data_IF_328612701746
#
_entry.id   IF_328612701746
#
_cell.length_a   1.000
_cell.length_b   1.000
_cell.length_c   1.000
_cell.angle_alpha   90.00
_cell.angle_beta   90.00
_cell.angle_gamma   90.00
#
_symmetry.space_group_name_H-M   'P 1'
#
loop_
_entity.id
_entity.type
_entity.pdbx_description
1 polymer ?
#
# COMPACT_ATOMS: atom_id res chain seq x y z
N UNK A 1 -19.01 27.89 13.24
CA UNK A 1 -19.80 27.77 12.32
C UNK A 1 -21.53 27.99 12.54
N UNK A 2 -22.51 27.99 12.24
CA UNK A 2 -23.89 27.76 12.53
C UNK A 2 -23.59 26.68 12.52
N UNK A 3 -24.59 25.80 13.11
CA UNK A 3 -25.08 24.54 13.22
C UNK A 3 -25.61 25.10 11.87
N UNK A 4 -25.66 23.78 10.93
CA UNK A 4 -26.99 23.85 10.04
C UNK A 4 -26.54 22.29 8.96
N UNK A 5 -27.45 21.53 9.78
CA UNK A 5 -27.78 20.51 8.76
C UNK A 5 -27.03 19.19 8.97
N UNK A 6 -27.62 18.41 9.75
CA UNK A 6 -27.63 16.93 8.64
C UNK A 6 -28.09 16.74 7.54
N UNK A 7 -27.20 16.99 6.56
CA UNK A 7 -27.48 16.60 5.37
C UNK A 7 -27.48 15.01 4.95
N UNK A 8 -28.47 14.89 5.26
CA UNK A 8 -29.44 13.78 5.18
C UNK A 8 -29.27 13.80 3.29
N UNK A 9 -27.93 13.58 3.01
CA UNK A 9 -28.34 13.36 1.30
C UNK A 9 -29.16 11.89 1.05
N UNK A 10 -30.15 11.94 1.41
CA UNK A 10 -31.05 10.62 0.77
C UNK A 10 -30.55 10.14 -0.38
N UNK A 11 -29.32 9.43 -0.17
CA UNK A 11 -29.26 8.53 -2.02
C UNK A 11 -30.49 8.52 -2.48
N UNK A 12 -30.69 8.55 -3.49
CA UNK A 12 -31.79 7.89 -4.07
C UNK A 12 -32.31 6.56 -4.07
N UNK A 13 -31.12 5.78 -3.55
CA UNK A 13 -31.09 4.17 -3.25
C UNK A 13 -31.72 4.39 -2.18
N UNK A 14 -32.22 5.17 -0.96
CA UNK A 14 -32.85 4.52 -0.02
C UNK A 14 -34.14 5.24 0.31
N UNK A 15 -35.06 5.15 -0.19
CA UNK A 15 -36.43 4.96 0.48
C UNK A 15 -37.23 3.39 -0.06
N UNK A 16 -36.24 2.41 0.92
CA UNK A 16 -36.75 0.99 0.74
C UNK A 16 -37.85 0.60 1.13
N UNK A 17 -38.59 1.32 0.65
CA UNK A 17 -40.49 0.54 0.52
C UNK A 17 -39.76 -0.45 0.09
N UNK A 18 -40.42 -1.68 0.56
CA UNK A 18 -40.28 -3.14 0.01
C UNK A 18 -40.90 -3.46 -1.48
N UNK A 19 -40.74 -4.20 -2.68
CA UNK A 19 -40.91 -4.58 -3.68
C UNK A 19 -42.37 -4.16 -3.93
N UNK A 20 -42.31 -3.30 -4.87
CA UNK A 20 -43.51 -3.21 -5.60
C UNK A 20 -43.28 -2.11 -7.07
N UNK A 21 -42.05 -3.52 -8.04
CA UNK A 21 -42.00 -3.06 -9.22
C UNK A 21 -41.79 -1.34 -9.75
N UNK A 22 -41.62 -0.54 -8.99
CA UNK A 22 -40.64 0.68 -9.41
C UNK A 22 -39.19 0.42 -9.90
N UNK A 23 -39.01 0.85 -10.93
CA UNK A 23 -37.52 1.24 -11.62
C UNK A 23 -37.20 1.68 -10.86
N UNK A 24 -35.91 1.69 -10.50
CA UNK A 24 -34.86 2.94 -10.12
C UNK A 24 -34.84 4.25 -11.71
N UNK A 25 -34.91 5.32 -11.10
CA UNK A 25 -35.07 6.06 -12.67
C UNK A 25 -33.59 5.72 -12.57
N UNK A 26 -33.48 4.97 -14.24
CA UNK A 26 -32.24 4.39 -14.72
C UNK A 26 -31.91 5.97 -15.49
N UNK A 27 -30.04 6.21 -15.69
CA UNK A 27 -30.02 7.27 -16.80
C UNK A 27 -30.75 7.00 -18.06
N UNK A 28 -31.12 7.55 -18.71
CA UNK A 28 -32.20 7.69 -20.01
C UNK A 28 -30.98 6.46 -21.05
N UNK A 29 -29.60 7.38 -21.48
CA UNK A 29 -28.55 6.90 -22.03
C UNK A 29 -28.03 5.50 -21.90
N UNK A 30 -28.31 4.87 -20.42
CA UNK A 30 -27.84 4.01 -20.11
C UNK A 30 -29.02 2.58 -19.97
N UNK A 31 -30.47 3.19 -20.17
CA UNK A 31 -31.38 2.45 -20.44
C UNK A 31 -31.08 2.44 -22.29
N UNK A 32 -30.99 3.13 -22.93
CA UNK A 32 -30.55 3.29 -24.40
C UNK A 32 -29.56 2.43 -24.70
N UNK A 33 -28.09 2.56 -24.05
CA UNK A 33 -27.25 1.54 -23.93
C UNK A 33 -27.48 -0.16 -24.19
N UNK A 34 -28.21 -0.42 -23.14
CA UNK A 34 -28.57 -1.59 -22.81
C UNK A 34 -29.68 -2.45 -23.53
N UNK A 35 -30.74 -1.35 -24.58
CA UNK A 35 -31.52 -2.16 -25.52
C UNK A 35 -30.50 -2.32 -26.72
N UNK A 36 -29.81 -1.28 -27.17
CA UNK A 36 -28.63 -1.45 -28.59
C UNK A 36 -28.18 -2.93 -28.48
N UNK A 37 -27.39 -3.16 -27.02
CA UNK A 37 -26.72 -4.37 -26.98
C UNK A 37 -27.66 -5.36 -27.28
N UNK A 38 -28.91 -5.73 -27.43
CA UNK A 38 -29.87 -6.61 -27.80
C UNK A 38 -29.34 -7.59 -26.82
N UNK A 39 -30.01 -8.97 -26.90
CA UNK A 39 -30.59 -10.30 -26.13
C UNK A 39 -29.32 -11.01 -25.78
N UNK A 40 -28.42 -10.84 -26.98
CA UNK A 40 -27.32 -12.23 -26.86
C UNK A 40 -26.24 -11.17 -27.05
N UNK A 41 -25.59 -10.07 -26.69
CA UNK A 41 -23.97 -9.45 -26.73
C UNK A 41 -23.08 -10.53 -26.48
N UNK A 42 -22.23 -9.92 -27.38
CA UNK A 42 -20.88 -10.67 -26.67
C UNK A 42 -19.99 -9.93 -25.67
N UNK A 43 -18.96 -10.97 -24.76
CA UNK A 43 -18.29 -10.19 -23.88
C UNK A 43 -17.49 -8.93 -24.47
N UNK A 44 -16.98 -8.98 -25.21
CA UNK A 44 -16.32 -7.10 -25.64
C UNK A 44 -17.48 -5.75 -25.78
N UNK A 45 -18.25 -6.44 -26.19
CA UNK A 45 -19.66 -5.59 -26.40
C UNK A 45 -20.15 -5.04 -24.83
N UNK A 46 -20.36 -5.84 -24.40
CA UNK A 46 -20.28 -5.87 -22.54
C UNK A 46 -19.89 -4.63 -22.27
N UNK A 47 -18.37 -5.02 -22.24
CA UNK A 47 -17.25 -4.41 -22.03
C UNK A 47 -17.39 -2.75 -22.58
N UNK A 48 -16.79 -2.92 -23.74
CA UNK A 48 -17.07 -1.70 -24.37
C UNK A 48 -17.98 -0.35 -24.35
N UNK A 49 -19.46 -0.65 -24.52
CA UNK A 49 -20.84 -0.50 -24.01
C UNK A 49 -21.17 0.34 -22.22
N UNK A 50 -20.52 -1.13 -21.65
CA UNK A 50 -21.04 -1.03 -20.14
C UNK A 50 -20.12 -0.73 -19.46
N UNK A 51 -18.90 -1.27 -19.27
CA UNK A 51 -18.39 -1.51 -18.44
C UNK A 51 -17.10 -0.56 -18.36
N UNK A 52 -16.63 -0.22 -19.47
CA UNK A 52 -15.79 0.93 -19.57
C UNK A 52 -16.47 2.53 -19.51
N UNK A 53 -17.69 2.51 -19.57
CA UNK A 53 -18.39 4.24 -19.37
C UNK A 53 -19.24 3.80 -17.99
N UNK A 54 -19.88 2.64 -17.23
CA UNK A 54 -20.40 2.77 -16.22
C UNK A 54 -19.70 2.03 -15.30
N UNK A 55 -18.76 1.50 -15.33
CA UNK A 55 -17.98 0.78 -14.07
C UNK A 55 -18.72 -0.75 -14.14
N UNK A 56 -18.71 -1.00 -13.45
CA UNK A 56 -18.89 -2.61 -12.55
C UNK A 56 -19.80 -2.69 -11.49
N UNK A 57 -19.65 -1.46 -10.81
CA UNK A 57 -20.56 -1.70 -9.50
C UNK A 57 -20.76 -0.33 -9.50
N UNK A 58 -22.49 0.56 -8.83
CA UNK A 58 -22.92 1.57 -8.38
C UNK A 58 -22.67 1.86 -7.06
N UNK A 59 -22.84 3.01 -6.75
CA UNK A 59 -22.67 3.29 -5.08
C UNK A 59 -24.07 3.04 -4.67
N UNK A 60 -24.53 2.19 -3.48
CA UNK A 60 -25.33 2.28 -2.76
C UNK A 60 -25.59 3.55 -1.90
N UNK A 61 -24.48 3.75 -0.88
CA UNK A 61 -24.26 4.77 0.08
C UNK A 61 -22.75 5.21 0.53
N UNK A 62 -22.54 6.26 0.86
CA UNK A 62 -20.58 6.02 1.19
C UNK A 62 -20.88 7.76 2.53
N UNK A 63 -20.23 7.38 3.16
CA UNK A 63 -19.60 8.17 4.23
C UNK A 63 -18.52 8.95 3.21
N UNK A 64 -18.77 10.59 2.91
CA UNK A 64 -17.85 11.24 2.64
C UNK A 64 -16.76 11.75 3.26
N UNK A 65 -15.72 11.79 4.28
CA UNK A 65 -14.84 12.38 4.80
C UNK A 65 -14.07 13.63 4.13
N UNK A 66 -13.84 14.72 4.97
CA UNK A 66 -12.96 15.67 4.64
C UNK A 66 -11.82 15.23 5.32
N UNK A 67 -10.46 15.60 5.02
CA UNK A 67 -9.57 15.43 5.68
C UNK A 67 -9.19 17.07 6.12
N UNK A 68 -9.03 17.47 6.98
CA UNK A 68 -8.40 18.43 7.95
C UNK A 68 -7.02 18.29 8.55
N UNK A 69 -6.17 18.63 7.98
CA UNK A 69 -4.74 18.62 8.15
C UNK A 69 -3.46 19.84 7.81
N UNK A 70 -2.52 19.94 9.37
CA UNK A 70 -1.52 20.72 9.34
C UNK A 70 -0.42 19.96 9.55
N UNK A 71 0.55 20.79 8.50
CA UNK A 71 1.55 20.11 7.91
C UNK A 71 3.03 21.02 7.89
N UNK A 72 4.01 21.29 8.85
CA UNK A 72 4.99 21.99 9.30
C UNK A 72 6.37 21.41 8.99
N UNK A 73 7.14 21.50 7.99
CA UNK A 73 8.12 21.60 7.35
C UNK A 73 9.25 22.55 8.71
N UNK A 74 10.35 22.04 8.97
CA UNK A 74 11.33 22.61 10.45
C UNK A 74 12.71 22.38 9.49
N UNK A 75 13.49 23.49 9.33
CA UNK A 75 14.75 23.51 9.01
C UNK A 75 15.53 23.86 10.42
N UNK A 76 15.86 22.91 11.15
CA UNK A 76 16.35 22.52 12.87
C UNK A 76 17.69 23.60 12.14
N UNK A 77 18.52 23.62 11.56
CA UNK A 77 20.00 24.31 11.22
C UNK A 77 19.40 25.59 11.46
N UNK A 78 18.25 26.10 10.89
CA UNK A 78 17.69 27.77 10.71
C UNK A 78 17.78 28.21 11.91
N UNK A 79 16.25 26.89 12.70
CA UNK A 79 16.26 27.38 14.08
C UNK A 79 17.26 27.18 14.85
N UNK A 80 18.15 26.70 15.06
CA UNK A 80 19.62 26.80 15.89
C UNK A 80 19.67 28.08 16.02
N UNK A 81 20.21 28.61 14.58
CA UNK A 81 20.91 29.65 14.69
C UNK A 81 20.59 31.06 14.65
N UNK A 82 19.06 30.89 14.94
CA UNK A 82 18.12 31.84 15.34
C UNK A 82 18.01 32.36 16.73
N UNK A 83 18.34 30.52 17.53
CA UNK A 83 18.82 31.01 19.60
C UNK A 83 19.59 31.54 19.46
N UNK A 84 20.54 31.29 19.00
CA UNK A 84 21.94 32.13 19.14
C UNK A 84 22.20 33.14 18.45
N UNK A 85 21.33 34.43 18.02
CA UNK A 85 21.52 35.79 17.71
C UNK A 85 20.62 36.31 18.31
N UNK A 86 19.39 35.66 19.10
CA UNK A 86 18.11 36.91 19.63
C UNK A 86 18.11 36.43 20.93
N UNK A 87 19.56 36.91 21.88
CA UNK A 87 19.17 37.42 23.17
C UNK A 87 18.82 38.58 23.75
N UNK A 88 17.87 38.82 22.99
CA UNK A 88 17.10 40.26 23.67
C UNK A 88 15.55 40.26 23.15
N UNK A 89 14.41 40.05 24.22
CA UNK A 89 13.19 40.65 24.44
C UNK A 89 12.27 40.70 22.85
N UNK A 90 12.52 39.52 22.31
CA UNK A 90 11.22 38.42 21.47
C UNK A 90 11.50 36.89 21.90
N UNK A 91 10.05 35.86 22.14
CA UNK A 91 10.50 35.31 22.56
C UNK A 91 10.68 34.08 21.28
N UNK A 92 11.72 33.12 21.32
CA UNK A 92 12.97 32.30 20.49
C UNK A 92 11.64 31.29 20.31
N UNK A 93 11.71 31.26 19.20
CA UNK A 93 10.89 30.61 18.65
C UNK A 93 11.53 28.98 18.58
N UNK A 94 11.18 28.17 20.07
CA UNK A 94 11.28 26.82 19.85
C UNK A 94 10.85 25.96 19.40
N UNK A 95 11.39 24.76 19.56
CA UNK A 95 10.68 23.42 18.80
C UNK A 95 9.65 22.94 19.38
N UNK A 96 9.61 23.18 21.09
CA UNK A 96 8.29 22.99 21.43
C UNK A 96 7.31 23.60 21.70
N UNK A 97 7.46 24.92 21.10
CA UNK A 97 6.31 26.26 21.00
C UNK A 97 6.04 26.21 19.57
N UNK A 98 6.37 25.60 18.69
CA UNK A 98 6.03 25.02 17.57
C UNK A 98 4.89 23.19 17.56
N UNK A 99 5.14 22.47 18.20
CA UNK A 99 4.68 21.47 18.98
C UNK A 99 3.51 21.78 19.46
N UNK A 100 3.47 22.82 20.21
CA UNK A 100 2.33 23.28 21.23
C UNK A 100 1.10 24.04 20.55
N UNK A 101 1.91 25.16 19.62
CA UNK A 101 0.82 25.57 18.34
C UNK A 101 0.54 24.81 17.57
N UNK A 102 1.00 23.61 17.01
CA UNK A 102 0.35 22.48 15.91
C UNK A 102 -0.72 21.53 16.84
N UNK A 103 -0.60 21.53 18.20
CA UNK A 103 -1.52 20.85 18.93
C UNK A 103 -2.61 21.66 19.04
N UNK A 104 -2.37 22.97 18.87
CA UNK A 104 -3.76 23.73 19.61
C UNK A 104 -4.79 24.29 17.82
N UNK A 105 -4.03 23.80 16.88
CA UNK A 105 -4.56 24.01 15.63
C UNK A 105 -5.95 23.54 15.40
N UNK A 106 -6.43 22.30 15.77
CA UNK A 106 -8.32 21.91 15.95
C UNK A 106 -9.09 22.47 17.30
N UNK A 107 -8.41 23.42 18.01
CA UNK A 107 -8.66 23.96 19.08
C UNK A 107 -9.43 25.48 18.27
N UNK A 108 -8.07 26.36 18.01
CA UNK A 108 -8.27 27.60 17.68
C UNK A 108 -7.28 27.76 16.34
N UNK A 109 -8.26 27.34 15.37
CA UNK A 109 -7.43 27.49 13.86
C UNK A 109 -6.93 28.71 13.39
N UNK A 110 -7.71 29.39 13.36
CA UNK A 110 -7.33 30.85 13.01
C UNK A 110 -6.48 31.57 13.66
N UNK A 111 -6.31 32.02 14.92
CA UNK A 111 -4.82 32.02 16.01
C UNK A 111 -3.84 31.15 15.35
N UNK A 112 -4.25 29.83 15.65
CA UNK A 112 -2.52 28.97 15.16
C UNK A 112 -2.33 29.66 14.11
N UNK A 113 -2.86 29.65 13.06
CA UNK A 113 -2.48 29.74 11.69
C UNK A 113 -1.92 31.11 11.36
N UNK A 114 -2.52 31.95 12.08
CA UNK A 114 -2.02 33.74 11.73
C UNK A 114 -0.52 33.61 12.78
N UNK A 115 -0.14 32.91 13.94
CA UNK A 115 0.87 33.21 14.71
C UNK A 115 2.05 31.82 13.59
N UNK A 116 1.64 30.75 12.82
CA UNK A 116 2.32 29.82 12.32
C UNK A 116 2.88 30.96 10.82
N UNK A 117 2.28 31.51 10.40
CA UNK A 117 2.34 32.25 9.20
C UNK A 117 3.45 33.30 9.73
N UNK A 118 3.09 34.03 10.75
CA UNK A 118 4.16 35.03 11.41
C UNK A 118 5.37 34.52 11.64
N UNK A 119 5.54 33.31 11.75
CA UNK A 119 6.54 32.42 12.54
C UNK A 119 7.58 32.18 11.09
N UNK A 120 6.43 31.79 9.73
CA UNK A 120 7.31 31.39 8.44
C UNK A 120 8.11 32.45 7.93
N UNK A 121 7.13 33.73 8.00
CA UNK A 121 7.59 35.06 7.41
C UNK A 121 8.63 35.76 8.25
N UNK A 122 8.86 35.23 9.21
CA UNK A 122 9.85 36.16 10.27
C UNK A 122 11.13 35.45 10.42
N UNK A 123 11.21 34.11 10.33
CA UNK A 123 12.15 33.00 10.19
C UNK A 123 12.56 32.58 8.78
N UNK A 124 11.60 31.95 8.01
CA UNK A 124 11.87 31.29 6.87
C UNK A 124 12.14 29.75 7.25
N UNK A 125 12.55 29.68 8.32
CA UNK A 125 12.92 28.07 8.99
C UNK A 125 11.86 26.86 9.30
N UNK A 126 10.59 27.21 9.04
CA UNK A 126 9.29 26.56 9.03
C UNK A 126 8.73 26.98 7.65
N UNK A 127 8.21 25.90 7.10
CA UNK A 127 7.23 25.95 6.00
C UNK A 127 5.84 25.04 6.48
N UNK A 128 4.83 25.87 6.73
CA UNK A 128 3.32 25.48 6.70
C UNK A 128 2.73 25.85 5.59
N UNK A 129 2.06 23.87 5.42
CA UNK A 129 1.10 23.80 4.87
C UNK A 129 -0.32 23.20 5.35
N UNK A 130 -1.67 23.74 5.46
CA UNK A 130 -2.71 23.24 5.58
C UNK A 130 -3.43 22.83 4.19
N UNK A 131 -4.04 21.74 4.95
CA UNK A 131 -4.67 21.13 3.67
C UNK A 131 -5.85 20.68 4.39
N UNK A 132 -7.35 21.44 3.48
CA UNK A 132 -8.55 20.63 3.99
C UNK A 132 -9.24 20.27 2.55
N UNK A 133 -10.31 19.44 2.75
CA UNK A 133 -11.02 18.55 1.61
C UNK A 133 -12.21 18.62 2.29
N UNK A 134 -13.08 19.64 1.85
CA UNK A 134 -14.47 19.76 2.17
C UNK A 134 -15.63 19.71 0.80
N UNK A 135 -16.74 18.92 1.06
CA UNK A 135 -17.57 19.47 0.07
C UNK A 135 -17.67 21.15 -0.64
N UNK A 136 -17.64 21.38 -1.61
CA UNK A 136 -17.46 22.60 -2.29
C UNK A 136 -18.83 23.35 -1.80
N UNK A 137 -18.42 24.27 -0.84
CA UNK A 137 -19.81 25.17 -0.63
C UNK A 137 -19.21 25.78 1.08
N UNK A 138 -18.74 25.31 1.58
CA UNK A 138 -18.25 25.87 3.03
C UNK A 138 -16.84 26.74 3.51
N UNK A 139 -16.96 27.52 2.28
CA UNK A 139 -15.58 28.68 2.43
C UNK A 139 -15.78 30.01 1.84
N UNK A 140 -15.54 30.89 2.83
CA UNK A 140 -16.31 32.33 2.24
C UNK A 140 -14.98 32.23 0.63
N UNK A 141 -15.75 32.53 -0.10
CA UNK A 141 -15.24 32.87 -1.68
C UNK A 141 -13.76 33.31 -1.76
N UNK A 142 -12.95 33.95 -0.43
CA UNK A 142 -12.18 34.66 -0.61
C UNK A 142 -10.61 33.67 -0.39
N UNK A 143 -10.72 32.40 0.07
CA UNK A 143 -9.70 30.99 0.64
C UNK A 143 -9.86 29.78 -0.42
N UNK A 144 -10.01 29.75 -1.30
CA UNK A 144 -10.47 29.29 -2.70
C UNK A 144 -8.69 28.29 -3.14
N UNK A 145 -7.97 28.71 -2.38
CA UNK A 145 -6.54 28.34 -2.90
C UNK A 145 -6.46 26.63 -2.19
N UNK A 146 -7.09 26.93 -0.74
CA UNK A 146 -6.83 25.71 0.40
C UNK A 146 -7.73 24.76 0.44
N UNK A 147 -8.99 24.54 -0.23
CA UNK A 147 -10.03 23.83 0.03
C UNK A 147 -10.51 22.79 -1.22
N UNK A 148 -9.59 21.76 -1.32
CA UNK A 148 -9.93 20.80 -2.75
C UNK A 148 -11.45 20.33 -2.28
N UNK A 149 -12.12 20.10 -3.42
CA UNK A 149 -13.43 18.73 -3.08
C UNK A 149 -12.87 17.43 -3.05
N UNK A 150 -13.66 17.26 -1.83
CA UNK A 150 -13.53 15.66 -0.95
C UNK A 150 -13.81 14.63 -2.57
N UNK A 151 -13.03 14.11 -2.58
CA UNK A 151 -13.21 12.91 -3.89
C UNK A 151 -13.84 11.85 -3.47
N UNK A 152 -14.84 11.20 -3.98
CA UNK A 152 -15.64 10.13 -3.70
C UNK A 152 -14.11 9.17 -3.13
N UNK A 153 -13.32 9.27 -4.28
CA UNK A 153 -12.51 7.78 -3.82
C UNK A 153 -11.19 8.47 -3.20
N UNK A 154 -11.24 8.78 -1.73
CA UNK A 154 -10.42 9.58 -0.74
C UNK A 154 -10.41 7.93 0.20
N UNK A 155 -9.19 7.83 0.19
CA UNK A 155 -8.91 6.84 1.34
C UNK A 155 -9.86 6.65 2.98
N UNK A 156 -10.30 7.84 2.77
CA UNK A 156 -10.68 7.95 4.38
C UNK A 156 -12.00 7.75 4.28
N UNK A 157 -12.71 7.38 2.91
CA UNK A 157 -14.30 7.18 2.35
C UNK A 157 -14.78 5.98 2.83
N UNK A 158 -15.95 5.84 3.75
CA UNK A 158 -16.39 4.47 3.99
C UNK A 158 -17.43 4.38 2.57
N UNK A 159 -17.28 3.70 1.35
CA UNK A 159 -17.94 3.41 0.16
C UNK A 159 -18.61 1.95 0.21
N UNK A 160 -20.25 2.21 0.41
CA UNK A 160 -20.51 0.94 -0.18
C UNK A 160 -21.36 0.99 -1.80
N UNK A 161 -20.37 -0.32 -2.14
CA UNK A 161 -20.96 -0.69 -3.51
C UNK A 161 -22.23 -1.77 -3.76
N UNK A 162 -22.52 -1.37 -4.80
CA UNK A 162 -23.26 -3.00 -5.57
C UNK A 162 -22.91 -3.44 -6.80
N UNK A 163 -22.79 -4.37 -7.27
CA UNK A 163 -22.74 -4.70 -8.65
C UNK A 163 -23.78 -4.29 -9.44
N UNK A 164 -23.20 -3.67 -10.39
CA UNK A 164 -23.88 -3.08 -11.64
C UNK A 164 -25.38 -4.21 -11.79
N UNK A 165 -24.56 -5.45 -12.38
CA UNK A 165 -25.83 -6.54 -12.49
C UNK A 165 -27.22 -6.63 -11.72
N UNK A 166 -27.09 -6.23 -10.57
CA UNK A 166 -28.45 -6.02 -10.09
C UNK A 166 -29.75 -5.25 -10.64
N UNK A 167 -29.22 -4.40 -11.54
CA UNK A 167 -29.82 -3.26 -12.03
C UNK A 167 -29.97 -3.66 -13.56
N UNK A 168 -29.79 -4.94 -14.13
CA UNK A 168 -30.20 -5.03 -15.25
C UNK A 168 -30.28 -6.21 -15.90
N UNK A 169 -30.92 -6.38 -16.68
CA UNK A 169 -31.92 -7.68 -17.28
C UNK A 169 -31.33 -8.66 -17.04
N UNK A 170 -32.36 -9.84 -16.50
CA UNK A 170 -31.83 -11.25 -15.65
C UNK A 170 -31.04 -11.97 -16.83
N UNK A 171 -31.19 -11.70 -18.45
CA UNK A 171 -30.69 -12.54 -19.43
C UNK A 171 -29.17 -11.69 -19.49
N UNK A 172 -29.24 -10.86 -19.09
CA UNK A 172 -27.47 -10.40 -19.39
C UNK A 172 -26.55 -10.31 -17.97
N UNK A 173 -26.70 -10.64 -16.75
CA UNK A 173 -26.62 -10.51 -15.46
C UNK A 173 -25.38 -11.82 -15.63
N UNK A 174 -25.83 -12.77 -15.75
CA UNK A 174 -24.64 -13.82 -16.01
C UNK A 174 -23.36 -13.31 -16.61
N UNK A 175 -23.50 -12.50 -18.28
CA UNK A 175 -22.53 -12.53 -19.05
C UNK A 175 -21.87 -11.42 -18.70
N UNK A 176 -22.50 -10.28 -17.85
CA UNK A 176 -22.11 -8.85 -17.83
C UNK A 176 -20.80 -9.42 -16.48
N UNK A 177 -21.33 -10.53 -15.75
CA UNK A 177 -20.39 -11.05 -14.28
C UNK A 177 -19.03 -11.39 -15.14
N UNK A 178 -19.52 -12.35 -16.21
CA UNK A 178 -18.18 -13.10 -16.90
C UNK A 178 -17.01 -12.23 -17.57
N UNK A 179 -17.67 -11.15 -18.28
CA UNK A 179 -17.15 -9.77 -18.83
C UNK A 179 -16.07 -8.73 -17.73
N UNK A 180 -16.90 -8.61 -16.49
CA UNK A 180 -16.88 -7.50 -15.62
C UNK A 180 -15.41 -8.64 -14.92
N UNK A 181 -15.52 -9.67 -14.56
CA UNK A 181 -14.35 -10.49 -14.48
C UNK A 181 -13.18 -10.66 -15.30
N UNK A 182 -13.55 -10.45 -16.35
CA UNK A 182 -12.52 -10.61 -17.63
C UNK A 182 -12.07 -9.35 -17.56
N UNK A 183 -12.73 -8.10 -17.50
CA UNK A 183 -11.93 -6.97 -17.34
C UNK A 183 -11.41 -6.59 -15.86
N UNK A 184 -11.57 -7.06 -14.90
CA UNK A 184 -11.37 -6.47 -14.03
C UNK A 184 -9.77 -8.22 -13.36
N UNK A 185 -10.09 -8.87 -13.75
CA UNK A 185 -8.97 -10.12 -13.52
C UNK A 185 -8.21 -10.33 -14.18
N UNK A 186 -8.22 -10.18 -15.44
CA UNK A 186 -7.67 -10.31 -16.42
C UNK A 186 -7.25 -9.11 -17.52
N UNK A 187 -7.06 -7.80 -16.80
CA UNK A 187 -6.88 -6.74 -17.65
C UNK A 187 -7.41 -6.02 -18.66
N UNK A 188 -8.47 -6.70 -19.32
CA UNK A 188 -8.49 -7.28 -20.76
C UNK A 188 -7.66 -7.70 -21.63
N UNK A 189 -6.72 -8.02 -20.99
CA UNK A 189 -5.56 -9.26 -22.01
C UNK A 189 -6.23 -10.67 -22.33
N UNK A 190 -7.21 -10.97 -21.52
CA UNK A 190 -7.61 -12.36 -22.04
C UNK A 190 -9.32 -12.72 -21.16
N UNK A 191 -9.60 -13.79 -21.14
CA UNK A 191 -10.84 -14.50 -20.90
C UNK A 191 -10.94 -14.92 -19.83
N UNK A 192 -11.44 -14.49 -18.60
CA UNK A 192 -11.48 -15.26 -17.20
C UNK A 192 -12.31 -16.76 -17.25
N UNK A 193 -11.86 -17.42 -16.79
CA UNK A 193 -12.02 -18.89 -16.94
C UNK A 193 -12.20 -19.94 -15.76
N UNK A 194 -12.73 -20.42 -15.06
CA UNK A 194 -12.83 -21.09 -14.06
C UNK A 194 -13.02 -22.83 -14.28
N UNK A 195 -12.08 -23.56 -14.02
CA UNK A 195 -12.42 -25.22 -14.06
C UNK A 195 -11.61 -25.95 -12.67
N UNK A 196 -12.59 -26.62 -12.56
CA UNK A 196 -12.49 -27.61 -10.99
C UNK A 196 -11.94 -26.74 -9.78
N UNK A 197 -12.57 -25.67 -9.52
CA UNK A 197 -11.87 -24.19 -8.68
C UNK A 197 -11.00 -23.71 -9.14
N UNK A 198 -10.39 -23.52 -9.83
CA UNK A 198 -8.90 -22.76 -10.68
C UNK A 198 -9.53 -22.11 -11.60
N UNK A 199 -8.86 -20.74 -11.24
CA UNK A 199 -9.50 -19.46 -12.24
C UNK A 199 -8.79 -19.25 -12.58
N UNK A 200 -8.72 -18.72 -14.63
CA UNK A 200 -7.12 -18.01 -15.00
C UNK A 200 -7.76 -17.25 -16.11
N UNK A 201 -6.87 -16.26 -16.75
CA UNK A 201 -6.95 -15.49 -17.78
C UNK A 201 -6.37 -16.74 -18.65
N UNK A 202 -7.64 -17.02 -19.62
CA UNK A 202 -7.54 -17.43 -20.90
C UNK A 202 -6.38 -16.47 -21.85
N UNK A 203 -5.46 -15.95 -21.87
CA UNK A 203 -4.71 -14.71 -22.70
C UNK A 203 -5.03 -14.57 -24.42
N UNK A 204 -5.06 -13.53 -24.51
CA UNK A 204 -5.06 -13.34 -26.05
C UNK A 204 -3.85 -13.66 -26.81
N UNK A 205 -3.57 -13.70 -27.98
CA UNK A 205 -2.10 -13.89 -28.54
C UNK A 205 -1.50 -12.69 -28.40
N UNK A 206 -1.91 -11.43 -28.27
CA UNK A 206 -0.89 -10.28 -27.91
C UNK A 206 -0.63 -10.02 -26.44
N UNK A 207 -1.09 -10.93 -25.59
CA UNK A 207 -1.18 -10.73 -24.33
C UNK A 207 -0.67 -12.17 -23.77
N UNK A 208 0.63 -13.18 -24.33
CA UNK A 208 0.86 -14.41 -23.86
C UNK A 208 1.23 -14.73 -22.12
N UNK A 209 1.37 -13.52 -21.67
CA UNK A 209 1.81 -14.10 -19.90
C UNK A 209 0.70 -12.84 -19.21
N UNK A 210 -0.40 -12.68 -19.78
CA UNK A 210 -1.65 -12.40 -18.88
C UNK A 210 -1.67 -12.98 -17.49
N UNK A 211 -1.47 -14.17 -17.71
CA UNK A 211 -1.51 -14.48 -15.97
C UNK A 211 0.20 -14.49 -15.47
N UNK A 212 1.45 -14.03 -15.65
CA UNK A 212 2.19 -13.50 -14.89
C UNK A 212 2.60 -12.53 -14.49
N UNK A 213 2.39 -12.54 -13.03
CA UNK A 213 2.86 -10.86 -11.98
C UNK A 213 4.32 -10.58 -12.23
N UNK A 214 4.58 -10.73 -13.42
CA UNK A 214 6.47 -10.22 -13.31
C UNK A 214 6.86 -8.96 -12.32
N UNK A 215 5.91 -8.08 -11.92
CA UNK A 215 6.52 -7.25 -10.77
C UNK A 215 6.36 -8.31 -9.13
N UNK A 216 5.68 -8.87 -9.21
CA UNK A 216 5.86 -9.52 -7.93
C UNK A 216 7.04 -10.92 -7.87
N UNK A 217 6.95 -11.35 -9.29
CA UNK A 217 7.98 -12.12 -9.34
C UNK A 217 9.52 -11.99 -8.95
N UNK A 218 9.70 -10.73 -9.37
CA UNK A 218 11.00 -10.01 -9.03
C UNK A 218 11.18 -9.73 -8.25
N UNK A 219 10.17 -9.05 -7.46
CA UNK A 219 10.26 -9.16 -5.53
C UNK A 219 10.33 -10.02 -4.81
N UNK A 220 10.09 -10.79 -4.99
CA UNK A 220 10.54 -12.53 -4.72
C UNK A 220 11.94 -12.82 -4.96
N UNK A 221 11.99 -12.99 -6.19
CA UNK A 221 13.31 -12.85 -6.53
C UNK A 221 14.68 -12.58 -5.72
N UNK A 222 14.01 -11.14 -5.97
CA UNK A 222 15.23 -9.56 -4.95
C UNK A 222 15.12 -10.35 -3.71
N UNK A 223 13.94 -10.74 -3.22
CA UNK A 223 14.15 -11.34 -1.67
C UNK A 223 14.91 -11.91 -1.58
N UNK A 224 14.79 -13.19 -2.59
CA UNK A 224 15.78 -14.44 -1.78
C UNK A 224 17.15 -13.63 -2.54
N UNK A 225 17.40 -12.90 -3.07
CA UNK A 225 19.02 -12.24 -3.25
C UNK A 225 19.18 -11.87 -1.86
N UNK A 226 18.15 -10.83 -1.61
CA UNK A 226 18.87 -10.26 -0.16
C UNK A 226 18.54 -11.23 1.48
N UNK A 227 17.95 -12.49 0.98
CA UNK A 227 18.40 -13.71 2.25
C UNK A 227 19.96 -14.00 1.75
N UNK A 228 20.25 -14.18 0.43
CA UNK A 228 21.35 -15.27 0.21
C UNK A 228 22.73 -14.05 1.00
N UNK A 229 22.51 -12.54 0.38
CA UNK A 229 23.49 -11.42 1.13
C UNK A 229 23.54 -11.55 2.39
N UNK A 230 22.30 -11.58 3.11
CA UNK A 230 22.34 -11.63 4.71
C UNK A 230 22.94 -12.24 5.46
N UNK A 231 23.03 -13.68 4.88
CA UNK A 231 23.24 -15.05 5.16
C UNK A 231 25.47 -14.87 5.42
N UNK A 232 25.29 -14.22 3.95
CA UNK A 232 27.15 -14.58 3.52
C UNK A 232 27.47 -13.38 4.59
N UNK A 233 26.61 -11.85 4.79
CA UNK A 233 27.31 -11.09 5.93
C UNK A 233 27.09 -11.76 7.21
N UNK A 234 25.95 -11.75 7.24
CA UNK A 234 26.11 -12.92 8.88
C UNK A 234 27.58 -13.90 9.56
N UNK A 235 27.66 -14.47 8.06
CA UNK A 235 28.83 -15.45 8.25
C UNK A 235 30.34 -15.06 8.38
N UNK A 236 30.34 -14.03 7.25
CA UNK A 236 31.78 -13.19 7.89
C UNK A 236 31.21 -12.10 9.07
N UNK A 237 30.61 -12.18 9.34
CA UNK A 237 30.16 -11.23 10.96
C UNK A 237 30.93 -11.98 11.70
N UNK A 238 30.57 -13.08 11.59
CA UNK A 238 30.78 -14.72 12.85
C UNK A 238 32.36 -15.08 12.74
N UNK A 239 33.05 -15.43 11.60
CA UNK A 239 34.36 -15.37 10.88
C UNK A 239 35.28 -14.37 11.47
N UNK A 240 34.74 -12.56 11.38
CA UNK A 240 35.30 -11.20 11.77
C UNK A 240 35.91 -11.25 13.32
N UNK A 241 34.74 -11.87 13.69
CA UNK A 241 34.31 -11.78 15.55
C UNK A 241 35.39 -12.04 16.43
N UNK A 242 35.61 -11.34 17.45
CA UNK A 242 36.86 -11.54 18.31
C UNK A 242 36.93 -12.86 18.62
N UNK A 243 35.98 -13.57 19.42
CA UNK A 243 35.43 -14.53 19.86
C UNK A 243 36.24 -15.55 18.52
N UNK A 244 35.90 -16.13 17.61
CA UNK A 244 36.44 -16.92 16.22
C UNK A 244 37.98 -16.70 16.49
N UNK A 245 38.15 -15.17 16.06
CA UNK A 245 39.60 -15.10 15.92
C UNK A 245 40.65 -14.97 16.87
N UNK A 246 39.70 -15.22 18.45
CA UNK A 246 40.60 -15.45 20.01
C UNK A 246 40.48 -16.98 19.41
N UNK A 247 39.16 -17.90 19.44
CA UNK A 247 39.94 -19.52 19.30
C UNK A 247 40.85 -19.76 18.06
N UNK A 248 41.09 -18.69 16.90
CA UNK A 248 41.90 -19.31 15.90
C UNK A 248 43.65 -18.77 16.33
N UNK A 249 43.46 -17.88 17.18
CA UNK A 249 44.43 -17.64 18.01
C UNK A 249 45.40 -18.92 19.00
N UNK A 250 44.60 -19.04 19.66
CA UNK A 250 44.60 -20.69 20.69
C UNK A 250 45.00 -21.59 20.27
N UNK A 251 44.67 -21.73 18.61
CA UNK A 251 44.96 -23.27 18.33
C UNK A 251 46.17 -23.57 18.55
N UNK A 252 46.70 -24.71 18.45
CA UNK A 252 48.27 -25.10 18.04
C UNK A 252 48.51 -25.03 16.82
N UNK A 253 50.18 -24.31 16.63
CA UNK A 253 50.36 -23.54 15.54
C UNK A 253 51.62 -24.41 15.30
N UNK A 254 52.01 -25.31 15.65
CA UNK A 254 53.71 -26.04 15.43
C UNK A 254 53.11 -27.75 15.28
N UNK A 255 52.36 -27.99 14.92
CA UNK A 255 51.68 -29.15 14.28
C UNK A 255 50.09 -28.97 13.90
N UNK A 256 49.90 -30.28 12.77
CA UNK A 256 48.67 -30.60 11.82
C UNK A 256 47.57 -30.61 13.27
N UNK A 257 46.62 -30.10 13.12
CA UNK A 257 45.51 -30.97 13.78
C UNK A 257 44.24 -31.21 12.88
N UNK A 258 43.93 -32.90 13.46
CA UNK A 258 43.02 -33.26 13.25
C UNK A 258 41.47 -32.70 13.50
N UNK A 259 40.38 -32.69 12.89
CA UNK A 259 39.29 -32.56 13.00
C UNK A 259 38.66 -33.01 14.53
N UNK A 260 39.18 -34.03 15.45
CA UNK A 260 39.01 -34.41 16.67
C UNK A 260 39.35 -33.07 17.70
N UNK A 261 40.86 -32.82 17.50
CA UNK A 261 41.06 -32.11 18.27
C UNK A 261 41.08 -30.57 18.23
N UNK A 262 40.75 -29.79 17.08
CA UNK A 262 39.86 -29.10 16.95
C UNK A 262 38.64 -28.87 17.22
N UNK A 263 38.14 -30.06 17.32
CA UNK A 263 36.19 -30.04 18.32
C UNK A 263 36.67 -30.39 19.98
N UNK A 264 37.70 -30.69 19.88
CA UNK A 264 38.11 -30.08 21.16
C UNK A 264 38.59 -29.13 22.15
N UNK A 265 39.04 -28.26 21.36
CA UNK A 265 39.52 -27.37 21.60
C UNK A 265 38.20 -26.07 21.64
N UNK A 266 37.35 -26.36 20.44
CA UNK A 266 36.15 -25.66 20.31
C UNK A 266 34.92 -25.82 21.48
N UNK A 267 35.16 -27.02 21.94
CA UNK A 267 34.22 -27.52 23.53
C UNK A 267 34.89 -26.67 24.27
N UNK A 268 35.98 -26.18 24.23
CA UNK A 268 36.71 -25.91 26.08
C UNK A 268 36.46 -24.18 25.50
N UNK A 269 36.13 -23.72 24.89
CA UNK A 269 35.81 -22.04 24.56
C UNK A 269 34.34 -21.91 24.31
N UNK A 270 33.47 -21.32 25.27
CA UNK A 270 32.09 -20.80 25.51
C UNK A 270 31.89 -19.59 24.79
N UNK A 271 33.08 -18.94 24.82
CA UNK A 271 32.68 -17.40 24.64
C UNK A 271 31.82 -17.62 22.51
N UNK A 272 32.68 -18.64 22.06
CA UNK A 272 33.17 -19.07 20.50
C UNK A 272 31.78 -19.69 19.87
N UNK A 273 31.10 -20.47 21.10
CA UNK A 273 29.67 -21.74 21.08
C UNK A 273 28.92 -21.00 21.01
N UNK A 274 28.50 -19.60 21.99
CA UNK A 274 27.58 -18.67 22.37
C UNK A 274 27.33 -17.80 20.58
N UNK A 275 28.58 -17.86 20.31
CA UNK A 275 28.52 -16.71 19.44
C UNK A 275 28.57 -17.54 17.43
N UNK A 276 28.57 -18.86 17.72
CA UNK A 276 27.93 -19.79 16.93
C UNK A 276 26.61 -20.29 16.96
N UNK A 277 26.08 -20.32 17.79
CA UNK A 277 24.50 -20.69 18.17
C UNK A 277 23.88 -19.75 17.94
N UNK A 278 24.40 -18.27 18.31
CA UNK A 278 23.20 -17.27 17.33
C UNK A 278 23.37 -17.08 16.14
N UNK A 279 24.63 -17.53 15.10
CA UNK A 279 24.73 -17.18 13.67
C UNK A 279 23.66 -18.72 13.20
N UNK A 280 23.82 -19.92 13.95
CA UNK A 280 22.67 -20.93 13.66
C UNK A 280 21.10 -20.96 14.02
N UNK A 281 21.04 -20.06 14.73
CA UNK A 281 19.59 -19.45 15.30
C UNK A 281 18.80 -18.51 13.81
N UNK A 282 20.02 -17.91 13.33
CA UNK A 282 19.56 -16.60 12.50
C UNK A 282 19.39 -17.55 11.08
N UNK A 283 20.51 -18.20 11.02
CA UNK A 283 20.50 -18.97 9.55
C UNK A 283 18.96 -20.10 9.49
N UNK A 284 18.66 -20.69 10.56
CA UNK A 284 17.77 -21.48 10.30
C UNK A 284 16.43 -20.50 10.28
N UNK A 285 16.23 -19.22 10.84
CA UNK A 285 15.18 -18.49 10.84
C UNK A 285 15.47 -17.66 8.74
N UNK A 286 16.20 -17.57 8.05
CA UNK A 286 16.29 -17.29 6.96
C UNK A 286 16.17 -18.32 6.01
N UNK A 287 16.34 -19.44 6.41
CA UNK A 287 16.20 -20.56 5.46
C UNK A 287 14.66 -21.10 5.59
N UNK A 288 14.09 -20.69 6.88
CA UNK A 288 12.23 -20.81 6.97
C UNK A 288 11.55 -20.12 6.32
N UNK A 289 12.22 -18.73 6.38
CA UNK A 289 12.26 -17.67 5.14
C UNK A 289 11.91 -17.24 3.72
N UNK A 290 13.32 -18.13 3.54
CA UNK A 290 13.12 -18.67 2.04
C UNK A 290 12.41 -19.62 1.13
N UNK A 291 12.39 -20.48 2.08
CA UNK A 291 11.32 -21.87 1.94
C UNK A 291 9.98 -21.29 1.38
N UNK A 292 9.46 -20.39 2.82
CA UNK A 292 7.87 -19.60 2.47
C UNK A 292 8.05 -18.77 1.28
N UNK A 293 9.32 -18.06 0.81
CA UNK A 293 9.55 -16.76 -0.43
C UNK A 293 9.49 -18.14 -1.90
N UNK A 294 9.87 -19.22 -1.57
CA UNK A 294 10.32 -20.08 -2.90
C UNK A 294 8.80 -21.06 -2.87
N UNK A 295 8.28 -21.07 -2.32
CA UNK A 295 6.37 -21.49 -2.00
C UNK A 295 5.94 -20.60 -2.65
N UNK A 296 5.80 -19.45 -2.42
CA UNK A 296 4.97 -18.22 -2.86
C UNK A 296 5.33 -18.08 -4.49
N UNK A 297 6.77 -18.01 -4.79
CA UNK A 297 7.54 -17.77 -5.57
C UNK A 297 6.79 -18.79 -7.16
N UNK A 298 6.42 -20.11 -6.67
CA UNK A 298 6.34 -21.26 -7.45
C UNK A 298 4.58 -21.32 -7.63
N UNK A 299 3.78 -20.53 -6.69
CA UNK A 299 2.08 -20.39 -6.94
C UNK A 299 1.83 -19.60 -7.68
N UNK A 300 2.96 -18.75 -7.55
CA UNK A 300 2.65 -17.16 -8.48
C UNK A 300 3.06 -17.42 -10.10
N UNK A 301 3.77 -18.53 -10.38
CA UNK A 301 4.57 -18.66 -11.68
C UNK A 301 3.97 -19.90 -12.33
N UNK A 302 2.88 -20.50 -11.45
CA UNK A 302 2.33 -21.04 -11.94
C UNK A 302 1.34 -21.79 -13.02
N UNK A 303 1.36 -20.48 -14.02
CA UNK A 303 1.01 -19.75 -15.18
C UNK A 303 1.85 -19.21 -16.06
N UNK A 304 2.48 -18.57 -16.16
CA UNK A 304 3.47 -18.22 -16.75
C UNK A 304 4.20 -18.90 -17.29
N UNK A 305 4.68 -18.68 -18.62
CA UNK A 305 5.48 -19.66 -19.71
C UNK A 305 6.93 -19.33 -19.12
N UNK A 306 7.80 -18.23 -18.49
CA UNK A 306 8.69 -18.45 -17.52
C UNK A 306 9.02 -19.04 -16.27
N UNK A 307 10.01 -20.20 -16.31
CA UNK A 307 10.66 -20.68 -15.03
C UNK A 307 11.09 -19.88 -14.24
N UNK A 308 10.48 -19.28 -12.72
CA UNK A 308 11.14 -18.37 -11.92
C UNK A 308 12.90 -18.81 -11.64
N UNK A 309 13.34 -17.96 -11.39
CA UNK A 309 15.28 -18.35 -10.98
C UNK A 309 15.08 -18.33 -9.41
N UNK A 310 15.51 -19.45 -9.41
CA UNK A 310 15.15 -19.73 -7.44
C UNK A 310 16.72 -19.99 -7.34
N UNK A 311 17.47 -19.07 -6.78
CA UNK A 311 18.74 -19.29 -5.99
C UNK A 311 18.43 -19.24 -4.55
N UNK A 312 18.76 -20.69 -4.09
CA UNK A 312 17.89 -20.75 -2.29
C UNK A 312 19.63 -20.96 -2.12
N UNK A 313 19.85 -21.28 -0.43
CA UNK A 313 21.33 -21.43 0.56
C UNK A 313 21.24 -22.75 0.13
N UNK A 314 22.26 -23.44 -0.17
CA UNK A 314 22.64 -24.99 0.47
C UNK A 314 23.19 -24.44 1.61
N UNK A 315 22.47 -25.66 2.57
CA UNK A 315 23.71 -26.15 3.65
C UNK A 315 24.86 -26.45 3.62
N UNK A 316 26.00 -25.94 3.92
CA UNK A 316 26.95 -26.78 4.02
C UNK A 316 27.67 -27.35 5.27
#
# INVERSE_FOLDING_TARGET
CREFGRWKVNSLAQERQNNNGLALPLDPEFLQTIRHLGRRPSLSSITDSIIRKYGTHFLLSATLGGEESLMIFVDKRRLSRMVEVREANSTAVTLEALHQLAASYFIDRESTLRKLHHIQIASTAIKVTETRTGPLGCSNYDNLDSVSSVLVQSPENKIHLQGLQAILPEYLRARFVQAALSYIGCNEEGQFVCRDNDCWCRCSPGFPQCNCPDVDLRAMEASLLHIRDTWNMANQDFEESEEFQNFLRRLPTFYALNTSAIQYFWKMEPAVHQRYRQLELSSRQLIAKSRRIVKKLFTLSKRCRTQPKVIVLRER
#
